data_IF_165140612112
#
_entry.id   IF_165140612112
#
_cell.length_a   1.000
_cell.length_b   1.000
_cell.length_c   1.000
_cell.angle_alpha   90.00
_cell.angle_beta   90.00
_cell.angle_gamma   90.00
#
_symmetry.space_group_name_H-M   'P 1'
#
loop_
_entity.id
_entity.type
_entity.pdbx_description
1 polymer ?
#
# COMPACT_ATOMS: atom_id res chain seq x y z
N UNK A 1 -31.76 8.76 -23.70
CA UNK A 1 -30.67 9.72 -23.09
C UNK A 1 -29.38 8.97 -22.31
N UNK A 2 -29.20 7.81 -22.73
CA UNK A 2 -28.09 7.62 -21.27
C UNK A 2 -26.90 6.87 -22.18
N UNK A 3 -26.64 6.79 -23.10
CA UNK A 3 -24.84 7.00 -23.83
C UNK A 3 -24.32 7.61 -23.11
N UNK A 4 -24.37 9.20 -22.62
CA UNK A 4 -23.71 10.27 -22.70
C UNK A 4 -23.31 10.17 -21.49
N UNK A 5 -23.72 9.91 -20.06
CA UNK A 5 -23.14 9.38 -18.84
C UNK A 5 -22.32 8.73 -18.76
N UNK A 6 -22.33 7.40 -19.16
CA UNK A 6 -21.76 6.81 -19.23
C UNK A 6 -20.24 6.56 -19.74
N UNK A 7 -20.33 7.30 -20.80
CA UNK A 7 -19.01 7.76 -21.50
C UNK A 7 -17.61 8.77 -20.67
N UNK A 8 -18.92 9.84 -19.78
CA UNK A 8 -18.46 10.54 -19.16
C UNK A 8 -17.33 10.52 -17.58
N UNK A 9 -18.09 8.99 -17.19
CA UNK A 9 -17.58 8.56 -16.12
C UNK A 9 -16.37 7.82 -16.73
N UNK A 10 -16.59 7.16 -17.45
CA UNK A 10 -15.57 5.72 -18.17
C UNK A 10 -14.11 6.69 -18.57
N UNK A 11 -14.09 8.39 -19.15
CA UNK A 11 -13.44 8.93 -19.68
C UNK A 11 -12.48 9.59 -18.24
N UNK A 12 -13.53 9.92 -17.65
CA UNK A 12 -13.03 10.68 -16.48
C UNK A 12 -12.18 9.16 -15.30
N UNK A 13 -12.50 8.61 -15.23
CA UNK A 13 -11.91 7.22 -14.48
C UNK A 13 -10.27 7.12 -15.27
N UNK A 14 -10.65 6.99 -16.44
CA UNK A 14 -9.17 6.90 -17.51
C UNK A 14 -8.31 7.97 -17.12
N UNK A 15 -8.59 9.32 -17.50
CA UNK A 15 -7.55 10.03 -16.53
C UNK A 15 -7.12 10.40 -14.95
N UNK A 16 -8.35 9.94 -14.22
CA UNK A 16 -7.97 9.53 -12.78
C UNK A 16 -6.90 8.73 -12.74
N UNK A 17 -6.56 7.35 -13.50
CA UNK A 17 -5.94 6.26 -13.42
C UNK A 17 -4.63 6.73 -13.86
N UNK A 18 -4.50 7.73 -15.30
CA UNK A 18 -3.35 7.90 -15.88
C UNK A 18 -2.63 9.14 -15.01
N UNK A 19 -3.64 10.00 -14.25
CA UNK A 19 -2.73 11.29 -13.58
C UNK A 19 -2.12 10.42 -12.23
N UNK A 20 -2.39 9.40 -12.01
CA UNK A 20 -2.35 8.37 -10.52
C UNK A 20 -0.94 7.81 -11.17
N UNK A 21 -0.76 7.08 -12.11
CA UNK A 21 0.38 6.36 -12.68
C UNK A 21 1.45 7.53 -13.00
N UNK A 22 1.22 8.89 -13.92
CA UNK A 22 2.03 10.01 -14.02
C UNK A 22 2.68 9.88 -12.39
N UNK A 23 2.14 10.45 -11.48
CA UNK A 23 2.32 10.81 -10.19
C UNK A 23 3.13 9.79 -9.85
N UNK A 24 2.54 8.69 -9.89
CA UNK A 24 3.62 7.12 -9.23
C UNK A 24 5.12 7.56 -10.11
N UNK A 25 5.13 7.65 -11.31
CA UNK A 25 6.21 7.49 -12.44
C UNK A 25 7.28 8.92 -12.06
N UNK A 26 6.64 10.18 -11.74
CA UNK A 26 7.53 11.05 -11.03
C UNK A 26 8.03 11.01 -9.93
N UNK A 27 7.17 10.57 -8.88
CA UNK A 27 7.91 10.19 -8.13
C UNK A 27 8.78 8.98 -8.05
N UNK A 28 8.65 8.01 -8.36
CA UNK A 28 9.67 6.99 -8.63
C UNK A 28 11.02 7.66 -9.33
N UNK A 29 11.08 8.37 -9.85
CA UNK A 29 12.13 9.22 -10.91
C UNK A 29 12.59 10.10 -10.10
N UNK A 30 11.74 10.98 -9.13
CA UNK A 30 12.34 11.85 -7.82
C UNK A 30 12.79 11.19 -6.59
N UNK A 31 13.14 10.13 -6.84
CA UNK A 31 13.25 9.57 -5.01
C UNK A 31 14.86 10.19 -5.02
N UNK A 32 15.74 10.29 -5.64
CA UNK A 32 16.83 10.70 -5.80
C UNK A 32 17.12 12.05 -4.85
N UNK A 33 16.01 12.87 -5.16
CA UNK A 33 16.24 14.58 -4.77
C UNK A 33 15.52 14.64 -3.26
N UNK A 34 16.57 15.85 -2.94
CA UNK A 34 16.12 16.04 -1.14
C UNK A 34 14.74 16.41 -1.12
N UNK A 35 14.03 16.33 -0.12
CA UNK A 35 12.52 17.12 0.48
C UNK A 35 12.27 17.94 -0.24
N UNK A 36 11.57 17.86 -1.64
CA UNK A 36 10.75 18.88 -2.90
C UNK A 36 9.46 19.30 -2.84
N UNK A 37 8.77 19.86 -3.16
CA UNK A 37 7.20 20.07 -3.44
C UNK A 37 6.81 19.06 -4.25
N UNK A 38 7.90 18.57 -5.16
CA UNK A 38 7.26 18.21 -6.48
C UNK A 38 7.43 16.53 -6.27
N UNK A 39 8.47 16.38 -5.61
CA UNK A 39 8.59 15.21 -4.90
C UNK A 39 7.57 14.90 -3.98
N UNK A 40 6.96 15.65 -2.82
CA UNK A 40 6.17 15.37 -2.20
C UNK A 40 4.75 15.09 -2.80
N UNK A 41 4.34 16.08 -3.68
CA UNK A 41 2.54 16.39 -4.54
C UNK A 41 3.07 15.07 -5.39
N UNK A 42 3.90 14.07 -6.03
CA UNK A 42 3.89 13.39 -6.86
C UNK A 42 3.28 11.99 -5.96
N UNK A 43 4.01 11.69 -5.01
CA UNK A 43 4.02 10.51 -4.19
C UNK A 43 2.26 11.02 -3.66
N UNK A 44 2.05 12.05 -2.83
CA UNK A 44 0.91 11.92 -2.08
C UNK A 44 -0.21 11.64 -3.40
N UNK A 45 0.37 12.13 -4.55
CA UNK A 45 -1.13 12.07 -5.43
C UNK A 45 -1.28 11.05 -5.95
N UNK A 46 -0.33 10.30 -6.30
CA UNK A 46 -0.21 8.73 -6.93
C UNK A 46 -1.37 7.74 -6.26
N UNK A 47 -1.58 8.11 -4.77
CA UNK A 47 -2.61 7.37 -4.23
C UNK A 47 -3.82 8.11 -3.85
N UNK A 48 -3.70 9.59 -3.75
CA UNK A 48 -4.80 10.13 -3.45
C UNK A 48 -5.57 9.98 -4.81
N UNK A 49 -5.48 10.26 -5.75
CA UNK A 49 -6.15 10.13 -6.95
C UNK A 49 -6.82 8.47 -7.25
N UNK A 50 -6.38 7.77 -6.45
CA UNK A 50 -7.03 6.38 -6.52
C UNK A 50 -7.96 6.59 -5.47
N UNK A 51 -7.91 6.61 -4.53
CA UNK A 51 -8.85 7.46 -3.55
C UNK A 51 -9.75 7.96 -3.81
N UNK A 52 -9.45 8.63 -4.65
CA UNK A 52 -11.10 9.65 -5.45
C UNK A 52 -11.67 9.36 -6.65
N UNK A 53 -10.85 8.16 -7.79
CA UNK A 53 -11.46 7.60 -8.37
C UNK A 53 -12.31 6.66 -7.48
N UNK A 54 -11.75 5.62 -6.64
CA UNK A 54 -13.00 4.82 -5.64
C UNK A 54 -13.96 5.56 -5.20
N UNK A 55 -13.75 6.89 -4.74
CA UNK A 55 -15.20 7.93 -4.20
C UNK A 55 -15.75 7.43 -5.63
N UNK A 56 -15.26 8.34 -6.71
CA UNK A 56 -16.40 8.53 -7.97
C UNK A 56 -16.82 7.46 -8.55
N UNK A 57 -16.33 5.81 -7.90
CA UNK A 57 -16.63 5.03 -8.62
C UNK A 57 -18.08 4.39 -7.71
N UNK A 58 -18.23 4.77 -6.78
CA UNK A 58 -19.11 4.23 -5.65
C UNK A 58 -18.70 3.43 -4.79
N UNK A 59 -17.38 3.04 -5.46
CA UNK A 59 -17.05 1.97 -3.90
C UNK A 59 -16.70 2.05 -2.38
N UNK A 60 -17.13 1.01 -2.09
CA UNK A 60 -17.10 0.99 -0.29
C UNK A 60 -16.16 1.70 0.05
N UNK A 61 -17.09 2.50 1.51
CA UNK A 61 -16.25 3.74 1.99
C UNK A 61 -14.59 3.22 2.90
N UNK A 62 -14.83 1.78 3.15
CA UNK A 62 -13.19 1.49 3.99
C UNK A 62 -11.77 1.54 2.81
N UNK A 63 -12.41 1.25 1.52
CA UNK A 63 -11.39 1.08 0.36
C UNK A 63 -10.89 2.77 0.13
N UNK A 64 -12.03 3.59 -0.09
CA UNK A 64 -11.83 4.98 0.11
C UNK A 64 -11.07 5.50 1.62
N UNK A 65 -11.39 5.18 2.34
CA UNK A 65 -10.46 5.85 3.72
C UNK A 65 -8.98 5.37 3.39
N UNK A 66 -9.37 4.35 3.20
CA UNK A 66 -8.07 3.04 3.30
C UNK A 66 -6.86 3.74 2.45
N UNK A 67 -7.00 4.35 1.21
CA UNK A 67 -6.45 5.01 0.23
C UNK A 67 -6.40 5.97 0.39
N UNK A 68 -6.84 7.40 1.20
CA UNK A 68 -7.08 8.31 1.66
C UNK A 68 -5.65 8.38 2.67
N UNK A 69 -5.86 7.91 4.00
CA UNK A 69 -5.14 7.11 4.68
C UNK A 69 -3.14 7.10 4.30
N UNK A 70 -3.55 5.85 3.39
CA UNK A 70 -2.31 5.87 2.67
C UNK A 70 -1.26 6.81 2.25
N UNK A 71 -1.87 7.81 1.34
CA UNK A 71 -1.68 9.15 0.89
C UNK A 71 -1.36 9.90 1.78
N UNK A 72 -1.72 9.99 3.08
CA UNK A 72 -1.54 10.84 4.34
C UNK A 72 -0.05 10.22 4.90
N UNK A 73 -0.07 8.74 4.95
CA UNK A 73 0.88 8.01 5.57
C UNK A 73 2.67 8.48 4.85
N UNK A 74 2.20 8.43 3.01
CA UNK A 74 2.88 8.84 2.16
C UNK A 74 3.63 10.58 2.11
N UNK A 75 2.33 11.01 2.53
CA UNK A 75 3.09 12.29 2.67
C UNK A 75 4.12 12.78 3.50
N UNK A 76 3.49 12.48 5.12
CA UNK A 76 4.34 12.18 6.43
C UNK A 76 5.54 11.83 5.73
N UNK A 77 5.91 10.29 5.45
CA UNK A 77 7.13 9.90 4.66
C UNK A 77 7.96 11.11 4.20
N UNK A 78 7.08 11.62 3.14
CA UNK A 78 7.62 12.70 1.93
C UNK A 78 8.27 14.04 3.07
N UNK A 79 8.04 14.07 4.01
CA UNK A 79 8.58 15.26 5.07
C UNK A 79 9.77 15.29 5.69
N UNK A 80 10.19 14.11 5.46
CA UNK A 80 11.36 13.67 6.39
C UNK A 80 11.86 12.42 7.07
N UNK A 81 12.65 11.86 7.65
CA UNK A 81 13.42 11.01 7.91
C UNK A 81 13.47 10.92 9.76
N UNK A 82 12.89 12.09 9.95
CA UNK A 82 12.69 12.21 11.31
C UNK A 82 11.89 11.26 12.11
N UNK A 83 11.91 10.87 13.82
CA UNK A 83 11.29 10.09 13.90
C UNK A 83 9.46 10.54 14.26
N UNK A 84 8.85 11.43 14.14
CA UNK A 84 7.76 12.09 14.44
C UNK A 84 6.89 11.66 13.17
N UNK A 85 7.85 12.02 12.05
CA UNK A 85 7.01 11.84 10.43
C UNK A 85 7.24 10.08 10.14
N UNK A 86 8.24 9.31 11.06
CA UNK A 86 7.77 7.89 11.13
C UNK A 86 6.67 7.66 11.22
N UNK A 87 6.23 8.06 12.90
CA UNK A 87 5.13 7.85 13.51
C UNK A 87 3.71 8.16 13.06
N UNK A 88 4.19 9.01 12.60
CA UNK A 88 2.75 9.75 10.84
C UNK A 88 2.59 8.74 10.44
N UNK A 89 3.64 8.44 9.71
CA UNK A 89 3.25 7.18 8.78
C UNK A 89 2.86 5.97 9.09
N UNK A 90 3.39 5.13 10.30
CA UNK A 90 2.78 3.67 10.53
C UNK A 90 1.33 4.17 11.40
N UNK A 91 1.20 4.94 11.87
CA UNK A 91 -0.25 5.26 12.02
C UNK A 91 -1.47 5.26 11.23
N UNK A 92 -0.64 6.28 10.04
CA UNK A 92 -1.76 6.47 8.61
C UNK A 92 -1.79 5.23 8.54
N UNK A 93 -0.91 4.28 7.93
CA UNK A 93 -0.78 3.06 7.56
C UNK A 93 -1.48 1.82 8.36
N UNK A 94 -1.22 2.17 9.46
CA UNK A 94 -1.90 0.92 10.06
C UNK A 94 -3.37 1.18 10.31
N UNK A 95 -3.45 2.45 10.32
CA UNK A 95 -5.28 2.75 10.05
C UNK A 95 -5.95 1.79 9.00
N UNK A 96 -4.97 2.24 7.60
CA UNK A 96 -5.18 1.71 6.17
C UNK A 96 -5.53 0.40 5.97
N UNK A 97 -4.42 -0.19 7.03
CA UNK A 97 -4.39 -2.01 6.91
C UNK A 97 -5.53 -1.95 7.67
N UNK A 98 -5.92 -1.80 8.52
CA UNK A 98 -6.88 -1.71 9.33
C UNK A 98 -8.75 -1.54 8.64
N UNK A 99 -8.72 -1.06 7.78
CA UNK A 99 -9.57 -0.58 6.91
C UNK A 99 -9.89 -1.31 5.73
N UNK A 100 -8.58 -1.99 5.47
CA UNK A 100 -8.45 -3.49 4.24
C UNK A 100 -9.37 -4.18 4.64
N UNK A 101 -8.79 -4.81 5.60
CA UNK A 101 -9.09 -6.02 6.51
C UNK A 101 -10.70 -5.83 6.65
N UNK A 102 -10.65 -4.93 7.31
CA UNK A 102 -12.64 -4.56 7.33
C UNK A 102 -13.26 -4.79 5.48
N UNK A 103 -12.76 -4.18 5.05
CA UNK A 103 -12.78 -4.48 3.59
C UNK A 103 -13.14 -5.54 3.40
N UNK A 104 -12.17 -6.23 2.96
CA UNK A 104 -12.01 -7.64 2.51
C UNK A 104 -13.14 -8.88 3.24
N UNK A 105 -13.01 -8.42 4.53
CA UNK A 105 -13.97 -9.63 5.36
C UNK A 105 -15.42 -9.08 5.24
N UNK A 106 -15.29 -8.10 5.23
CA UNK A 106 -17.44 -7.96 4.73
C UNK A 106 -17.78 -8.17 3.43
N UNK A 107 -17.10 -8.13 2.59
CA UNK A 107 -17.01 -8.17 0.87
C UNK A 107 -16.56 -9.41 0.10
N UNK A 108 -16.41 -10.60 0.63
CA UNK A 108 -15.86 -11.61 0.16
C UNK A 108 -14.79 -12.82 0.69
N UNK A 109 -14.21 -11.86 1.28
CA UNK A 109 -12.79 -12.90 2.37
C UNK A 109 -12.85 -14.59 2.68
N UNK A 110 -12.69 -15.28 1.73
CA UNK A 110 -13.45 -16.53 2.33
C UNK A 110 -12.02 -17.84 2.07
N UNK A 111 -12.16 -17.75 3.72
CA UNK A 111 -10.46 -18.84 3.79
C UNK A 111 -10.53 -20.51 3.17
N UNK A 112 -11.74 -20.65 2.80
CA UNK A 112 -11.98 -21.89 2.06
C UNK A 112 -11.14 -21.93 0.77
N UNK A 113 -11.41 -20.83 0.16
CA UNK A 113 -10.49 -20.42 -0.88
C UNK A 113 -8.79 -20.74 -0.73
N UNK A 114 -8.57 -20.03 0.15
CA UNK A 114 -7.10 -20.27 1.25
C UNK A 114 -6.25 -21.80 0.93
N UNK A 115 -7.33 -22.70 1.79
CA UNK A 115 -7.17 -23.87 1.96
C UNK A 115 -7.16 -24.38 0.27
N UNK A 116 -8.61 -24.34 -0.50
CA UNK A 116 -8.38 -24.84 -1.38
C UNK A 116 -7.69 -25.00 -2.90
N UNK A 117 -7.08 -23.82 -2.99
CA UNK A 117 -5.90 -23.47 -3.79
C UNK A 117 -4.07 -23.39 -3.13
N UNK A 118 -3.92 -24.33 -3.79
CA UNK A 118 -1.93 -24.81 -3.27
C UNK A 118 -1.43 -22.99 -3.57
N UNK A 119 -1.48 -22.21 -4.65
CA UNK A 119 -0.89 -21.16 -4.79
C UNK A 119 -0.65 -20.04 -3.60
N UNK A 120 -2.22 -19.95 -3.31
CA UNK A 120 -2.54 -19.13 -2.08
C UNK A 120 -2.41 -19.44 -0.86
N UNK A 121 -2.56 -20.98 -0.41
CA UNK A 121 -2.03 -21.68 0.59
C UNK A 121 -0.36 -21.59 0.91
N UNK A 122 0.20 -21.54 -0.27
CA UNK A 122 1.70 -21.07 -0.35
C UNK A 122 2.07 -19.62 0.14
N UNK A 123 1.08 -18.54 -0.89
CA UNK A 123 1.30 -17.54 -0.32
C UNK A 123 1.08 -16.63 0.88
N UNK A 124 0.45 -17.79 1.57
CA UNK A 124 -0.07 -17.06 3.17
C UNK A 124 0.70 -17.74 3.85
N UNK A 125 1.04 -19.03 3.76
CA UNK A 125 2.38 -19.29 4.53
C UNK A 125 4.25 -18.41 4.56
N UNK A 126 4.04 -18.55 3.45
CA UNK A 126 5.39 -17.58 3.21
C UNK A 126 5.31 -16.28 3.74
N UNK A 127 3.79 -15.63 3.70
CA UNK A 127 3.90 -14.32 4.59
C UNK A 127 3.76 -14.28 5.65
N UNK A 128 3.16 -15.59 6.04
CA UNK A 128 3.39 -15.49 7.68
C UNK A 128 5.01 -15.91 8.08
N UNK A 129 6.27 -16.50 7.34
CA UNK A 129 6.87 -17.15 7.64
C UNK A 129 7.83 -15.46 8.10
N UNK A 130 7.66 -14.47 6.67
CA UNK A 130 8.23 -13.37 6.23
C UNK A 130 7.81 -12.61 7.41
N UNK A 131 6.72 -12.02 7.99
CA UNK A 131 5.92 -11.47 8.94
C UNK A 131 7.26 -12.20 10.49
N UNK A 132 7.34 -12.66 10.57
CA UNK A 132 8.15 -13.57 11.82
C UNK A 132 9.85 -13.11 11.42
N UNK A 133 10.05 -13.66 10.23
CA UNK A 133 11.64 -13.21 10.30
C UNK A 133 11.86 -11.96 10.07
N UNK A 134 10.88 -10.90 9.16
CA UNK A 134 10.86 -9.23 8.77
C UNK A 134 10.99 -8.52 10.81
N UNK A 135 10.02 -9.19 11.48
CA UNK A 135 10.28 -9.17 12.87
C UNK A 135 11.43 -9.28 14.08
N UNK A 136 11.52 -10.64 13.68
CA UNK A 136 13.16 -10.66 13.92
C UNK A 136 14.35 -9.97 13.67
N UNK A 137 14.96 -9.76 12.26
CA UNK A 137 15.89 -9.23 11.53
C UNK A 137 15.77 -7.35 12.02
N UNK A 138 14.13 -7.12 11.92
CA UNK A 138 14.18 -5.65 11.82
C UNK A 138 13.76 -4.49 13.54
N UNK A 139 12.93 -5.41 14.06
CA UNK A 139 12.60 -4.93 15.17
C UNK A 139 13.67 -4.69 16.29
N UNK A 140 14.36 -5.66 16.34
CA UNK A 140 15.71 -5.26 17.39
C UNK A 140 16.39 -3.53 17.29
N UNK A 141 16.43 -3.25 15.79
CA UNK A 141 17.06 -1.98 15.54
C UNK A 141 16.18 -0.45 15.49
N UNK A 142 14.88 -1.10 16.10
CA UNK A 142 13.92 0.13 16.02
C UNK A 142 14.39 0.34 17.34
N UNK A 143 14.56 1.67 17.24
CA UNK A 143 14.82 2.40 19.03
C UNK A 143 13.75 3.38 20.16
N UNK A 144 13.55 2.83 21.31
CA UNK A 144 12.35 3.83 21.86
C UNK A 144 11.43 3.40 21.79
N UNK A 145 10.41 4.20 21.86
CA UNK A 145 8.72 4.04 22.15
C UNK A 145 8.04 3.79 20.93
N UNK A 146 8.79 3.53 19.46
CA UNK A 146 8.30 3.41 17.79
C UNK A 146 8.42 2.26 17.87
N UNK A 147 9.20 1.19 18.19
CA UNK A 147 9.39 -0.20 18.62
C UNK A 147 7.74 -1.22 18.29
N UNK A 148 6.85 -0.66 19.39
CA UNK A 148 5.92 -1.40 19.52
C UNK A 148 4.92 -0.79 18.60
N UNK A 149 4.69 -0.25 18.08
CA UNK A 149 3.73 0.43 16.76
C UNK A 149 4.33 -0.32 15.56
N UNK A 150 5.97 -0.15 15.47
CA UNK A 150 6.30 -0.94 14.25
C UNK A 150 5.81 -2.70 14.18
N UNK A 151 6.15 -2.98 15.86
CA UNK A 151 5.16 -4.74 15.86
C UNK A 151 3.62 -4.51 15.72
N UNK A 152 3.28 -4.14 16.23
CA UNK A 152 2.01 -4.15 15.95
C UNK A 152 1.26 -3.58 13.97
N UNK A 153 1.84 -2.77 13.78
CA UNK A 153 2.19 -2.53 12.49
C UNK A 153 2.21 -3.69 11.42
N UNK A 154 3.48 -4.62 11.48
CA UNK A 154 4.03 -6.21 10.82
C UNK A 154 3.08 -7.01 11.38
N UNK A 155 2.31 -7.03 11.86
CA UNK A 155 1.21 -8.05 12.51
C UNK A 155 -0.11 -7.72 11.60
N UNK A 156 -0.69 -6.17 12.27
CA UNK A 156 -1.88 -6.12 10.75
C UNK A 156 -1.38 -5.68 9.49
N UNK A 157 -0.36 -5.60 8.94
CA UNK A 157 0.08 -5.47 7.32
C UNK A 157 0.00 -7.57 7.00
N UNK A 158 0.58 -8.65 7.90
CA UNK A 158 0.28 -9.92 7.83
C UNK A 158 -0.78 -10.22 7.41
N UNK A 159 -1.65 -9.81 8.38
CA UNK A 159 -3.27 -9.53 8.84
C UNK A 159 -4.21 -9.39 7.21
N UNK A 160 -3.82 -7.94 7.00
CA UNK A 160 -4.44 -7.40 6.05
C UNK A 160 -4.13 -8.65 4.13
N UNK A 161 -2.52 -8.88 4.22
CA UNK A 161 -2.30 -9.88 3.28
C UNK A 161 -2.94 -11.42 2.89
N UNK A 162 -3.23 -11.74 4.41
CA UNK A 162 -4.09 -12.78 4.51
C UNK A 162 -5.51 -13.07 3.93
N UNK A 163 -5.93 -11.81 4.33
CA UNK A 163 -7.36 -11.18 4.46
C UNK A 163 -7.64 -10.92 2.02
N UNK A 164 -6.76 -10.46 2.58
CA UNK A 164 -6.41 -10.12 0.40
C UNK A 164 -5.97 -11.54 -0.41
N UNK A 165 -5.76 -12.45 0.58
CA UNK A 165 -5.06 -13.62 -0.17
C UNK A 165 -6.54 -15.12 -0.49
N UNK A 166 -7.43 -14.66 0.27
CA UNK A 166 -8.88 -15.35 0.84
C UNK A 166 -9.90 -14.26 -0.17
N UNK A 167 -9.60 -13.04 -0.72
CA UNK A 167 -10.63 -12.83 -1.90
C UNK A 167 -10.54 -13.46 -3.29
N UNK A 168 -12.00 -13.71 -3.63
CA UNK A 168 -11.84 -13.81 -4.81
C UNK A 168 -11.02 -13.48 -6.26
N UNK A 169 -10.88 -12.15 -6.01
CA UNK A 169 -9.61 -11.75 -7.35
C UNK A 169 -8.67 -11.93 -6.78
N UNK A 170 -8.30 -12.46 -8.06
CA UNK A 170 -6.08 -12.66 -7.91
C UNK A 170 -5.64 -11.47 -7.61
N UNK A 171 -6.23 -10.32 -8.48
CA UNK A 171 -5.31 -8.97 -8.66
C UNK A 171 -5.13 -8.49 -7.20
N UNK A 172 -6.33 -9.07 -6.29
CA UNK A 172 -6.19 -8.44 -4.82
C UNK A 172 -5.19 -9.00 -3.83
N UNK A 173 -5.35 -10.16 -4.47
CA UNK A 173 -4.40 -11.38 -3.55
C UNK A 173 -2.79 -10.97 -4.20
N UNK A 174 -2.59 -10.74 -5.70
CA UNK A 174 -0.92 -10.14 -5.55
C UNK A 174 -0.77 -8.89 -5.42
N UNK A 175 -1.85 -8.13 -4.87
CA UNK A 175 -1.30 -6.70 -4.74
C UNK A 175 -1.34 -6.55 -3.04
N UNK A 176 -1.87 -7.73 -2.41
CA UNK A 176 -1.70 -8.31 -0.95
C UNK A 176 -0.31 -8.50 -0.56
N UNK A 177 0.16 -9.54 -1.54
CA UNK A 177 1.46 -9.84 -1.81
C UNK A 177 2.87 -8.75 -1.81
N UNK A 178 2.55 -8.04 -2.94
CA UNK A 178 3.24 -6.75 -3.56
C UNK A 178 3.26 -6.14 -2.07
N UNK A 179 2.38 -5.69 -1.82
CA UNK A 179 2.57 -4.61 -0.34
C UNK A 179 3.40 -5.17 0.65
N UNK A 180 3.40 -6.04 1.05
CA UNK A 180 3.85 -7.07 2.04
C UNK A 180 5.40 -6.94 1.84
N UNK A 181 5.67 -6.92 0.57
CA UNK A 181 7.27 -6.39 0.14
C UNK A 181 7.78 -5.67 0.33
N UNK A 182 7.12 -4.31 -0.45
CA UNK A 182 7.15 -2.90 -0.42
C UNK A 182 7.53 -2.64 0.95
N UNK A 183 6.72 -2.51 2.19
CA UNK A 183 6.72 -2.14 3.34
C UNK A 183 8.27 -3.08 3.95
N UNK A 184 8.13 -4.07 4.18
CA UNK A 184 9.76 -4.86 3.71
C UNK A 184 10.57 -4.01 4.10
N UNK A 185 10.71 -3.36 2.54
CA UNK A 185 11.57 -2.68 1.94
C UNK A 185 11.80 -1.06 3.30
N UNK A 186 10.49 -0.33 3.14
CA UNK A 186 10.38 0.25 3.66
C UNK A 186 10.87 -0.03 4.95
N UNK A 187 10.75 -0.48 5.51
CA UNK A 187 11.53 -1.17 6.93
C UNK A 187 12.94 -1.44 7.15
N UNK A 188 13.78 -1.98 5.99
CA UNK A 188 14.43 -2.21 5.74
C UNK A 188 15.58 -0.91 4.98
N UNK A 189 15.25 -0.08 4.41
CA UNK A 189 15.45 1.00 4.09
C UNK A 189 15.69 2.28 5.55
N UNK A 190 15.00 1.84 6.09
CA UNK A 190 14.77 2.59 7.35
C UNK A 190 15.70 2.76 8.77
N UNK A 191 15.99 0.92 8.59
CA UNK A 191 16.11 0.83 9.83
C UNK A 191 17.62 0.25 9.53
N UNK A 192 18.01 -0.52 8.79
CA UNK A 192 19.58 -0.75 8.34
C UNK A 192 19.81 -0.34 6.95
N UNK A 193 20.00 0.78 6.53
CA UNK A 193 20.86 1.88 5.65
C UNK A 193 21.11 2.89 6.45
N UNK A 194 22.09 3.61 6.57
CA UNK A 194 22.60 4.54 6.60
C UNK A 194 22.16 5.63 5.38
N UNK A 195 22.28 6.93 5.75
CA UNK A 195 22.34 7.94 4.55
C UNK A 195 23.13 8.17 3.30
N UNK A 196 24.03 6.97 3.54
CA UNK A 196 25.17 7.23 2.56
C UNK A 196 25.54 5.75 1.77
N UNK A 197 24.55 4.29 1.96
CA UNK A 197 24.37 3.62 1.18
C UNK A 197 24.17 3.95 -0.12
N UNK A 198 24.95 3.12 -1.47
CA UNK A 198 24.73 3.00 -2.62
C UNK A 198 24.07 2.65 -3.31
N UNK A 199 23.46 1.38 -2.15
CA UNK A 199 21.80 0.67 -2.65
C UNK A 199 20.98 1.17 -2.39
N UNK A 200 20.70 2.51 -1.60
CA UNK A 200 19.36 3.27 -1.22
C UNK A 200 18.51 3.89 -2.23
N UNK A 201 19.05 4.16 -3.10
CA UNK A 201 18.10 5.02 -4.52
C UNK A 201 17.41 3.60 -5.00
N UNK A 202 18.48 2.67 -5.46
CA UNK A 202 17.35 1.04 -6.06
C UNK A 202 16.45 0.98 -5.04
N UNK A 203 16.35 1.08 -3.47
CA UNK A 203 15.59 0.33 -2.63
C UNK A 203 14.31 1.54 -2.44
N UNK A 204 14.45 2.98 -2.58
CA UNK A 204 13.66 3.92 -2.49
C UNK A 204 12.66 3.73 -3.73
N UNK A 205 13.72 3.36 -5.31
CA UNK A 205 12.57 3.28 -6.54
C UNK A 205 11.95 1.78 -6.65
N UNK A 206 12.81 0.90 -5.86
CA UNK A 206 11.80 -0.55 -5.44
C UNK A 206 10.71 -0.04 -4.64
N UNK A 207 10.81 0.65 -3.58
CA UNK A 207 9.51 0.58 -2.99
C UNK A 207 8.29 1.56 -3.85
N UNK A 208 9.07 2.63 -4.68
CA UNK A 208 7.72 3.34 -5.45
C UNK A 208 6.99 2.81 -6.46
N UNK A 209 7.91 1.77 -6.92
CA UNK A 209 7.27 0.91 -7.67
C UNK A 209 6.36 -0.29 -7.05
N UNK A 210 6.63 -0.68 -6.16
CA UNK A 210 6.07 -2.33 -5.30
C UNK A 210 4.64 -1.50 -4.93
N UNK A 211 5.01 -0.75 -3.96
CA UNK A 211 3.91 -0.31 -3.37
C UNK A 211 2.91 0.74 -4.27
N UNK A 212 3.21 1.45 -5.32
CA UNK A 212 2.02 2.01 -6.00
C UNK A 212 1.49 0.92 -6.74
N UNK A 213 2.34 0.05 -7.14
CA UNK A 213 1.46 -1.60 -8.17
C UNK A 213 0.92 -2.22 -7.03
N UNK A 214 0.72 -2.28 -5.80
CA UNK A 214 0.13 -2.60 -4.53
C UNK A 214 -1.20 -2.08 -4.53
N UNK A 215 -1.39 -1.03 -4.08
CA UNK A 215 -2.27 0.47 -3.92
C UNK A 215 -2.95 0.04 -5.62
N UNK A 216 -2.72 -0.43 -6.67
CA UNK A 216 -2.95 -0.16 -7.58
C UNK A 216 -4.03 -1.26 -8.05
N UNK A 217 -3.21 -2.94 -7.90
CA UNK A 217 -4.04 -3.36 -8.05
C UNK A 217 -5.44 -3.74 -6.92
N UNK A 218 -5.22 -3.31 -5.67
CA UNK A 218 -5.59 -3.47 -4.62
C UNK A 218 -7.16 -2.54 -4.94
N UNK A 219 -6.79 -1.32 -5.59
CA UNK A 219 -8.01 -0.21 -6.27
C UNK A 219 -8.97 -0.95 -7.39
N UNK A 220 -7.89 -1.29 -8.58
CA UNK A 220 -8.38 -2.39 -9.50
C UNK A 220 -9.20 -3.15 -9.44
N UNK A 221 -8.65 -4.05 -8.79
CA UNK A 221 -9.24 -5.47 -8.23
C UNK A 221 -10.54 -5.37 -7.25
N UNK A 222 -10.62 -4.24 -6.66
CA UNK A 222 -11.81 -3.78 -5.47
C UNK A 222 -12.73 -3.23 -6.35
N UNK A 223 -12.34 -2.38 -6.98
CA UNK A 223 -13.43 -1.41 -8.31
C UNK A 223 -14.01 -2.76 -9.23
N UNK A 224 -13.53 -4.12 -9.62
CA UNK A 224 -13.97 -4.53 -10.35
C UNK A 224 -15.16 -5.79 -9.53
N UNK A 225 -14.95 -5.57 -7.72
CA UNK A 225 -15.42 -7.37 -7.23
C UNK A 225 -16.50 -6.26 -6.59
N UNK A 226 -16.33 -5.19 -5.96
CA UNK A 226 -17.27 -4.40 -4.88
C UNK A 226 -17.90 -3.38 -5.71
N UNK A 227 -17.86 -2.77 -6.71
CA UNK A 227 -18.47 -1.46 -7.27
C UNK A 227 -19.07 -1.92 -8.36
#
# INVERSE_FOLDING_TARGET
>A
MEPRMSTDIDTTSALLQGLSVGAAIIWALKVHEPPNPLRFLAKFLSVSLLSLLAFLRGAPTPLVLALGLSSLGDASLALGRGSATLLGAIVNFLIAHVLYIALFRHHGADFALVSGDRYRLLLSVVTLAHGCVASYLILPRVKGSIRLPCAVYVGVLVTMALYAYAMPSSQIAFGGAIFVVSDTLIGVNRFYFNDESAYRLLIEQTIAVFYYSAQFLITSGGLKLLA
#
